data_IF_279475091181
#
_entry.id   IF_279475091181
#
_cell.length_a   1.000
_cell.length_b   1.000
_cell.length_c   1.000
_cell.angle_alpha   90.00
_cell.angle_beta   90.00
_cell.angle_gamma   90.00
#
_symmetry.space_group_name_H-M   'P 1'
#
loop_
_entity.id
_entity.type
_entity.pdbx_description
1 polymer ?
#
# COMPACT_ATOMS: atom_id res chain seq x y z
N UNK A 1 32.26 5.21 12.35
CA UNK A 1 32.20 4.84 10.84
C UNK A 1 30.67 3.63 10.81
N UNK A 2 30.12 3.35 10.14
CA UNK A 2 29.24 2.31 10.02
C UNK A 2 29.53 1.19 9.21
N UNK A 3 29.46 0.04 9.84
CA UNK A 3 29.97 -1.17 8.86
C UNK A 3 28.74 -2.39 8.49
N UNK A 4 27.41 -1.90 8.57
CA UNK A 4 26.33 -2.59 8.67
C UNK A 4 25.57 -2.71 10.09
N UNK A 5 24.58 -3.71 9.63
CA UNK A 5 23.58 -3.97 10.90
C UNK A 5 23.36 -6.01 10.73
N UNK A 6 23.57 -6.39 11.32
CA UNK A 6 22.79 -7.67 11.57
C UNK A 6 21.91 -8.23 12.41
N UNK A 7 21.32 -8.86 12.54
CA UNK A 7 20.47 -9.82 13.65
C UNK A 7 20.33 -11.34 13.31
N UNK A 8 19.37 -11.98 14.57
CA UNK A 8 19.44 -13.64 14.98
C UNK A 8 19.06 -13.73 12.92
N UNK A 9 17.75 -12.46 12.42
CA UNK A 9 17.20 -13.39 11.29
C UNK A 9 17.63 -12.62 9.89
N UNK A 10 18.72 -11.73 9.73
CA UNK A 10 19.28 -10.79 8.61
C UNK A 10 20.62 -10.43 8.90
N UNK A 11 21.09 -10.86 7.73
CA UNK A 11 22.57 -11.26 7.66
C UNK A 11 23.53 -9.36 7.69
N UNK A 12 24.97 -9.12 7.79
CA UNK A 12 25.12 -8.20 7.55
C UNK A 12 25.27 -8.09 5.84
N UNK A 13 24.50 -6.66 5.44
CA UNK A 13 24.85 -6.55 3.74
C UNK A 13 26.65 -6.45 2.81
N UNK A 14 27.46 -5.84 4.19
CA UNK A 14 28.50 -5.98 3.99
C UNK A 14 29.33 -7.32 3.39
N UNK A 15 29.10 -8.45 5.02
CA UNK A 15 29.83 -9.32 5.19
C UNK A 15 29.04 -10.29 4.46
N UNK A 16 27.67 -10.61 3.72
CA UNK A 16 26.95 -11.68 4.03
C UNK A 16 27.12 -12.67 4.85
N UNK A 17 27.00 -12.13 6.12
CA UNK A 17 26.85 -13.08 7.22
C UNK A 17 26.52 -12.36 8.03
N UNK A 18 25.73 -13.12 9.74
CA UNK A 18 26.21 -12.43 10.97
C UNK A 18 27.56 -12.33 11.53
N UNK A 19 27.89 -11.31 10.85
CA UNK A 19 29.49 -10.77 11.44
C UNK A 19 29.62 -9.72 11.20
N UNK A 20 30.75 -8.33 11.68
CA UNK A 20 31.28 -7.11 11.53
C UNK A 20 32.48 -7.37 10.47
N UNK A 21 32.39 -6.62 9.30
CA UNK A 21 33.45 -6.42 8.52
C UNK A 21 34.74 -6.53 9.32
N UNK A 22 36.18 -6.41 8.97
CA UNK A 22 37.53 -6.12 9.79
C UNK A 22 37.57 -4.87 10.03
N UNK A 23 38.00 -4.17 11.16
CA UNK A 23 38.05 -2.97 11.91
C UNK A 23 37.24 -2.89 12.54
N UNK A 24 35.93 -2.99 12.79
CA UNK A 24 34.72 -2.94 13.15
C UNK A 24 34.14 -4.10 14.26
N UNK A 25 33.61 -3.12 15.54
CA UNK A 25 33.22 -3.75 16.48
C UNK A 25 31.82 -4.40 16.55
N UNK A 26 30.97 -5.12 16.99
CA UNK A 26 29.67 -4.99 17.59
C UNK A 26 29.04 -4.53 18.51
N UNK A 27 28.16 -3.83 18.51
CA UNK A 27 26.95 -2.92 19.17
C UNK A 27 26.11 -3.55 19.73
N UNK A 28 25.61 -4.10 20.59
CA UNK A 28 24.66 -4.45 21.03
C UNK A 28 23.69 -3.63 21.39
N UNK A 29 22.02 -3.89 20.53
CA UNK A 29 21.01 -2.92 21.09
C UNK A 29 19.32 -3.93 20.79
N UNK A 30 18.76 -3.42 21.54
CA UNK A 30 17.54 -4.70 21.57
C UNK A 30 17.78 -5.75 22.09
N UNK A 31 17.17 -6.67 21.94
CA UNK A 31 17.20 -8.36 21.48
C UNK A 31 18.31 -8.79 20.70
N UNK A 32 18.02 -8.48 19.44
CA UNK A 32 19.10 -9.58 19.02
C UNK A 32 20.15 -7.85 17.84
N UNK A 33 19.89 -7.30 18.18
CA UNK A 33 20.74 -6.47 16.58
C UNK A 33 22.30 -6.47 16.83
N UNK A 34 22.64 -6.41 16.19
CA UNK A 34 24.16 -5.90 15.98
C UNK A 34 24.74 -4.84 15.23
N UNK A 35 24.89 -3.60 15.67
CA UNK A 35 25.62 -2.85 14.72
C UNK A 35 26.96 -2.42 14.55
N UNK A 36 27.52 -2.72 13.76
CA UNK A 36 28.66 -2.89 13.33
C UNK A 36 29.32 -1.47 13.48
N UNK A 37 30.58 -0.81 14.26
CA UNK A 37 31.01 0.14 14.37
C UNK A 37 32.21 0.78 14.46
N UNK A 38 33.27 1.51 13.64
CA UNK A 38 34.44 1.56 13.71
C UNK A 38 34.91 3.08 13.93
N UNK A 39 36.20 2.86 14.85
CA UNK A 39 36.74 4.68 14.21
C UNK A 39 38.45 4.55 14.21
N UNK A 40 38.47 3.21 13.19
CA UNK A 40 39.76 2.79 12.73
C UNK A 40 39.38 3.15 11.12
N UNK A 41 40.22 3.95 11.05
CA UNK A 41 40.54 4.69 9.38
C UNK A 41 41.48 3.31 8.54
N UNK A 42 41.23 2.37 8.98
CA UNK A 42 41.83 0.93 8.09
C UNK A 42 40.40 0.30 7.58
N UNK A 43 39.28 0.76 8.89
CA UNK A 43 37.65 -0.03 7.94
C UNK A 43 37.27 0.92 7.31
N UNK A 44 37.93 2.23 6.63
CA UNK A 44 36.95 3.09 5.60
C UNK A 44 36.13 1.83 4.70
N UNK A 45 37.23 1.29 3.99
CA UNK A 45 36.80 0.96 2.64
C UNK A 45 35.64 -0.35 3.22
N UNK A 46 35.15 -0.49 3.96
CA UNK A 46 33.58 -1.31 4.51
C UNK A 46 33.10 -0.72 4.95
N UNK A 47 33.15 1.27 4.92
CA UNK A 47 32.30 1.85 5.37
C UNK A 47 31.36 2.01 4.55
N UNK A 48 29.99 2.01 5.57
CA UNK A 48 28.43 1.79 4.77
C UNK A 48 27.99 3.91 5.07
N UNK A 49 27.47 4.62 4.42
CA UNK A 49 26.75 6.23 4.85
C UNK A 49 25.72 5.70 5.16
N UNK A 50 25.72 6.55 5.95
CA UNK A 50 24.49 6.34 7.21
C UNK A 50 23.97 7.08 7.79
N UNK A 51 22.07 7.27 6.94
CA UNK A 51 20.99 7.94 7.24
C UNK A 51 20.41 8.07 8.50
N UNK A 52 20.64 7.31 9.49
CA UNK A 52 19.63 7.42 10.52
C UNK A 52 19.33 6.21 10.94
N UNK A 53 18.48 5.54 12.02
CA UNK A 53 17.71 4.47 12.31
C UNK A 53 16.04 5.20 12.27
N UNK A 54 15.09 4.57 12.12
CA UNK A 54 13.60 4.87 12.52
C UNK A 54 12.91 3.62 13.14
N UNK A 55 11.86 3.55 13.44
CA UNK A 55 10.92 2.45 14.07
C UNK A 55 9.53 2.66 13.90
N UNK A 56 8.51 2.01 13.99
CA UNK A 56 7.15 2.31 14.24
C UNK A 56 6.78 3.63 15.07
N UNK A 57 7.72 3.68 15.87
CA UNK A 57 7.41 4.57 17.36
C UNK A 57 8.08 5.93 17.01
N UNK A 58 9.35 5.71 16.83
CA UNK A 58 10.21 6.93 17.11
C UNK A 58 10.68 7.20 15.24
N UNK A 59 11.04 8.55 15.01
CA UNK A 59 11.33 8.61 13.88
C UNK A 59 12.66 9.02 13.88
N UNK A 60 13.40 9.47 12.18
CA UNK A 60 14.78 10.15 12.16
C UNK A 60 14.74 11.37 12.20
N UNK A 61 15.86 11.93 13.04
CA UNK A 61 15.80 13.24 12.92
C UNK A 61 16.56 13.60 11.70
N UNK A 62 17.33 12.82 10.90
CA UNK A 62 18.03 13.43 10.14
C UNK A 62 17.49 13.45 8.61
N UNK A 63 16.15 13.11 8.89
CA UNK A 63 15.22 13.27 7.53
C UNK A 63 14.25 14.49 7.66
N UNK A 64 14.06 15.50 8.74
CA UNK A 64 13.83 16.91 8.69
C UNK A 64 14.30 17.33 7.87
N UNK A 65 13.21 18.10 7.18
CA UNK A 65 13.60 19.60 6.53
C UNK A 65 13.79 20.30 7.31
N UNK A 66 14.69 21.50 6.95
CA UNK A 66 14.34 22.64 7.26
C UNK A 66 13.55 23.62 8.12
N UNK A 67 12.14 23.64 7.23
CA UNK A 67 10.92 24.10 7.27
C UNK A 67 10.10 23.23 8.65
N UNK A 68 10.72 22.09 8.44
CA UNK A 68 9.95 21.40 9.86
C UNK A 68 10.67 21.17 11.40
N UNK A 69 11.80 21.33 10.70
CA UNK A 69 12.44 21.60 12.48
C UNK A 69 12.25 22.91 13.15
N UNK A 70 11.82 23.79 12.44
CA UNK A 70 11.50 24.91 12.92
C UNK A 70 10.34 25.18 13.65
N UNK A 71 9.12 24.30 12.90
CA UNK A 71 8.07 24.41 13.45
C UNK A 71 8.01 23.24 14.89
N UNK A 72 9.29 22.60 15.32
CA UNK A 72 8.97 21.55 16.34
C UNK A 72 8.09 20.34 15.89
N UNK A 73 7.96 19.93 14.84
CA UNK A 73 7.29 18.82 14.47
C UNK A 73 7.60 17.48 15.07
N UNK A 74 6.94 15.94 14.77
CA UNK A 74 7.40 14.80 15.45
C UNK A 74 8.68 14.54 14.02
N UNK A 75 9.65 13.61 14.64
CA UNK A 75 10.74 13.00 13.10
C UNK A 75 9.51 12.50 12.69
N UNK A 76 10.22 12.25 10.95
CA UNK A 76 9.62 11.90 9.79
C UNK A 76 9.81 10.12 10.27
N UNK A 77 8.97 9.25 9.97
CA UNK A 77 9.33 8.07 10.07
C UNK A 77 9.93 7.55 8.73
N UNK A 78 11.03 8.19 8.33
CA UNK A 78 11.42 7.55 6.89
C UNK A 78 12.84 8.39 6.73
N UNK A 79 13.57 8.17 5.87
CA UNK A 79 14.96 8.30 5.26
C UNK A 79 15.06 9.68 4.75
N UNK A 80 16.11 10.13 5.02
CA UNK A 80 16.43 11.47 4.84
C UNK A 80 16.75 11.37 2.98
N UNK A 81 16.83 12.51 2.53
CA UNK A 81 17.15 12.22 0.89
C UNK A 81 18.07 11.81 0.21
N UNK A 82 18.31 11.02 -0.94
CA UNK A 82 18.91 10.12 -1.25
C UNK A 82 19.78 9.12 -0.22
N UNK A 83 19.07 8.76 0.67
CA UNK A 83 18.75 7.52 1.60
C UNK A 83 17.58 6.61 1.29
N UNK A 84 18.00 5.28 1.34
CA UNK A 84 17.03 4.10 1.11
C UNK A 84 16.51 3.59 2.48
N UNK A 85 15.81 2.87 2.62
CA UNK A 85 15.36 2.17 4.17
C UNK A 85 15.61 0.79 3.71
N UNK A 86 16.06 0.33 4.97
CA UNK A 86 16.70 -1.55 4.81
C UNK A 86 16.22 -1.86 6.53
N UNK A 87 15.62 -3.14 6.09
CA UNK A 87 15.17 -3.50 7.47
C UNK A 87 16.07 -4.41 7.84
N UNK A 88 16.09 -3.55 9.39
CA UNK A 88 17.01 -4.20 10.38
C UNK A 88 16.39 -5.53 11.53
N UNK A 89 15.15 -5.53 11.81
CA UNK A 89 14.33 -6.16 12.30
C UNK A 89 13.01 -6.22 12.43
N UNK A 90 12.11 -7.03 13.13
CA UNK A 90 11.01 -6.69 13.45
C UNK A 90 10.78 -7.47 14.62
N UNK A 91 10.59 -6.65 15.68
CA UNK A 91 10.53 -6.31 17.57
C UNK A 91 9.43 -6.30 17.53
N UNK A 92 8.30 -7.41 18.38
CA UNK A 92 6.85 -7.13 18.89
C UNK A 92 5.36 -6.65 17.57
N UNK A 93 6.30 -6.89 15.95
CA UNK A 93 5.21 -6.00 15.23
C UNK A 93 5.62 -4.96 14.93
N UNK A 94 6.69 -4.22 15.93
CA UNK A 94 7.35 -3.44 15.45
C UNK A 94 8.35 -3.13 14.49
N UNK A 95 8.72 -3.19 13.00
CA UNK A 95 9.04 -2.58 12.42
C UNK A 95 10.48 -1.47 12.34
N UNK A 96 11.54 -1.85 12.83
CA UNK A 96 12.97 -1.19 12.96
C UNK A 96 13.69 -1.14 11.53
N UNK A 97 14.16 0.18 10.89
CA UNK A 97 14.95 -0.10 9.81
C UNK A 97 16.00 1.06 9.73
N UNK A 98 16.79 0.89 9.31
CA UNK A 98 17.97 1.92 9.16
C UNK A 98 18.27 2.17 7.50
N UNK A 99 18.68 3.74 7.17
CA UNK A 99 19.11 4.18 6.11
C UNK A 99 20.03 4.19 5.81
N UNK A 100 20.22 4.05 4.38
CA UNK A 100 21.83 3.81 3.88
C UNK A 100 21.56 4.14 2.26
N UNK A 101 22.87 4.56 1.58
CA UNK A 101 22.84 4.76 0.16
C UNK A 101 22.92 3.20 -0.60
N UNK A 102 21.70 3.41 -1.35
CA UNK A 102 21.84 1.97 -2.14
C UNK A 102 23.10 1.25 -3.38
N UNK A 103 23.65 2.10 -3.49
CA UNK A 103 24.96 2.20 -4.81
C UNK A 103 26.21 1.41 -3.73
N UNK A 104 25.97 1.60 -2.41
CA UNK A 104 27.24 1.15 -1.51
C UNK A 104 26.66 -0.38 -1.10
N UNK A 105 25.40 -0.47 -1.04
CA UNK A 105 25.13 -2.06 -0.25
C UNK A 105 25.48 -2.81 -1.54
N UNK A 106 24.80 -2.14 -3.04
CA UNK A 106 24.43 -3.30 -3.85
C UNK A 106 26.45 -3.46 -4.30
N UNK A 107 27.32 -3.25 -4.09
CA UNK A 107 28.75 -3.21 -4.50
C UNK A 107 29.29 -4.39 -3.66
N UNK A 108 28.34 -4.69 -1.99
CA UNK A 108 28.70 -6.03 -1.47
C UNK A 108 27.50 -6.71 -1.54
N UNK A 109 26.65 -6.89 -1.79
CA UNK A 109 25.34 -8.10 -2.30
C UNK A 109 24.51 -7.21 -3.52
N UNK A 110 24.71 -8.49 -3.93
CA UNK A 110 23.82 -9.15 -5.47
C UNK A 110 22.55 -9.78 -5.08
N UNK A 111 22.27 -9.54 -3.81
CA UNK A 111 21.17 -10.46 -3.05
C UNK A 111 20.09 -9.88 -3.94
N UNK A 112 19.22 -10.80 -4.54
CA UNK A 112 17.48 -10.26 -4.93
C UNK A 112 17.39 -9.99 -3.60
N UNK A 113 15.94 -8.51 -4.22
CA UNK A 113 15.43 -8.43 -3.25
C UNK A 113 14.44 -9.50 -2.46
N UNK A 114 14.24 -9.22 -1.26
CA UNK A 114 13.55 -10.01 0.31
C UNK A 114 12.12 -10.14 -1.09
N UNK A 115 11.55 -11.24 -0.88
CA UNK A 115 9.90 -11.55 -1.65
C UNK A 115 8.99 -11.67 -0.34
N UNK A 116 7.90 -11.34 -0.54
CA UNK A 116 7.03 -11.30 1.05
C UNK A 116 6.78 -12.87 0.76
N UNK A 117 6.56 -13.54 1.93
CA UNK A 117 6.22 -12.77 3.11
C UNK A 117 6.77 -11.89 4.03
N UNK A 118 6.88 -10.56 4.09
CA UNK A 118 7.74 -10.12 5.21
C UNK A 118 7.56 -10.12 6.64
N UNK A 119 6.30 -11.16 7.05
CA UNK A 119 6.43 -11.41 8.54
C UNK A 119 6.86 -13.09 8.57
N UNK A 120 7.41 -13.14 10.18
CA UNK A 120 7.80 -14.33 10.52
C UNK A 120 6.22 -14.91 11.01
N UNK A 121 6.35 -16.13 10.54
CA UNK A 121 5.28 -17.07 11.01
C UNK A 121 4.41 -16.56 12.91
N UNK A 122 3.93 -16.23 12.68
CA UNK A 122 3.74 -15.81 14.77
C UNK A 122 3.38 -17.19 15.15
N UNK A 123 4.41 -17.28 16.78
CA UNK A 123 4.33 -18.57 16.97
C UNK A 123 2.63 -19.37 17.34
N UNK A 124 2.63 -20.27 17.39
CA UNK A 124 1.39 -20.46 16.65
C UNK A 124 0.98 -21.55 18.54
N UNK A 125 -0.30 -20.28 18.95
CA UNK A 125 -1.01 -20.20 20.26
C UNK A 125 -1.81 -21.34 20.52
N UNK A 126 -2.57 -22.40 20.47
CA UNK A 126 -3.42 -23.24 20.42
C UNK A 126 -5.10 -23.23 20.77
N UNK A 127 -5.18 -21.48 21.19
CA UNK A 127 -6.40 -21.20 22.14
C UNK A 127 -7.08 -20.95 20.81
N UNK A 128 -7.41 -22.23 19.98
CA UNK A 128 -8.68 -21.95 18.43
C UNK A 128 -9.86 -21.39 19.01
N UNK A 129 -10.48 -20.38 19.03
CA UNK A 129 -12.25 -19.95 19.12
C UNK A 129 -12.94 -20.74 17.96
N UNK A 130 -13.63 -21.50 17.53
CA UNK A 130 -14.45 -22.11 16.63
C UNK A 130 -15.29 -20.85 16.63
N UNK A 131 -15.88 -20.13 15.40
CA UNK A 131 -16.77 -19.21 14.69
C UNK A 131 -18.11 -19.91 14.12
N UNK A 132 -18.97 -20.68 15.29
CA UNK A 132 -19.87 -20.93 14.86
C UNK A 132 -21.28 -20.06 14.18
N UNK A 133 -20.92 -19.18 14.35
CA UNK A 133 -21.76 -17.96 13.43
C UNK A 133 -21.24 -16.59 13.07
N UNK A 134 -21.65 -16.02 11.89
CA UNK A 134 -21.14 -14.62 11.11
C UNK A 134 -22.22 -13.76 10.61
N UNK A 135 -21.96 -12.86 11.41
CA UNK A 135 -23.10 -11.85 10.84
C UNK A 135 -22.43 -10.88 10.09
N UNK A 136 -23.16 -10.71 8.56
CA UNK A 136 -22.97 -9.55 7.46
C UNK A 136 -23.36 -8.91 7.66
N UNK A 137 -23.20 -7.78 6.60
CA UNK A 137 -23.89 -7.02 6.06
C UNK A 137 -25.45 -7.01 5.60
N UNK A 138 -26.57 -6.44 6.38
CA UNK A 138 -28.09 -6.57 5.78
C UNK A 138 -28.54 -7.47 6.10
N UNK A 139 -28.27 -7.55 7.73
CA UNK A 139 -28.53 -9.28 8.21
C UNK A 139 -28.73 -10.35 7.25
N UNK A 140 -27.46 -10.41 7.02
CA UNK A 140 -27.21 -11.68 6.50
C UNK A 140 -26.27 -12.61 7.54
N UNK A 141 -26.59 -14.02 7.61
CA UNK A 141 -26.29 -14.95 8.97
C UNK A 141 -25.61 -15.76 7.92
N UNK A 142 -24.37 -16.73 8.43
CA UNK A 142 -23.95 -17.73 7.78
C UNK A 142 -23.77 -18.56 9.53
N UNK A 143 -23.89 -19.77 9.28
CA UNK A 143 -23.87 -20.49 10.92
C UNK A 143 -23.52 -21.70 10.11
N UNK A 144 -22.15 -22.03 11.18
CA UNK A 144 -21.14 -23.75 10.86
C UNK A 144 -22.42 -24.65 11.43
N UNK A 145 -22.50 -25.78 10.97
CA UNK A 145 -22.85 -26.71 11.49
C UNK A 145 -21.92 -27.82 11.62
N UNK A 146 -22.31 -28.60 12.46
CA UNK A 146 -21.62 -29.77 12.91
C UNK A 146 -21.10 -30.36 12.33
N UNK A 147 -20.89 -30.59 11.23
CA UNK A 147 -20.63 -31.23 9.66
C UNK A 147 -18.96 -30.42 9.47
N UNK A 148 -18.96 -28.94 9.83
CA UNK A 148 -18.73 -27.87 9.66
C UNK A 148 -18.81 -27.21 8.50
N UNK A 149 -20.17 -27.43 7.68
CA UNK A 149 -20.19 -26.94 6.41
C UNK A 149 -21.17 -25.12 6.53
N UNK A 150 -20.64 -24.43 6.12
CA UNK A 150 -21.41 -23.31 6.11
C UNK A 150 -22.25 -22.74 5.33
N UNK A 151 -23.70 -22.53 5.88
CA UNK A 151 -24.92 -22.23 5.39
C UNK A 151 -25.32 -20.66 5.58
N UNK A 152 -26.24 -20.25 4.47
CA UNK A 152 -26.13 -18.97 4.46
C UNK A 152 -27.98 -18.72 4.98
N UNK A 153 -28.14 -17.78 5.70
CA UNK A 153 -29.71 -17.29 6.11
C UNK A 153 -29.80 -15.82 5.80
N UNK A 154 -31.17 -15.74 5.64
CA UNK A 154 -31.45 -14.06 5.98
C UNK A 154 -32.31 -13.65 7.32
N UNK A 155 -32.32 -12.89 8.10
CA UNK A 155 -32.81 -11.72 8.94
C UNK A 155 -34.56 -12.72 8.56
N UNK A 156 -35.09 -13.21 10.19
CA UNK A 156 -36.68 -13.92 9.64
C UNK A 156 -36.36 -15.40 9.41
N UNK A 157 -35.41 -15.95 8.08
CA UNK A 157 -35.35 -17.34 8.56
C UNK A 157 -35.73 -18.09 9.28
N UNK A 158 -36.59 -19.21 9.78
CA UNK A 158 -36.38 -19.99 11.23
C UNK A 158 -35.07 -21.06 11.17
N UNK A 159 -34.26 -20.68 11.32
CA UNK A 159 -33.00 -21.49 11.44
C UNK A 159 -33.45 -22.82 12.59
N UNK A 160 -33.87 -23.86 12.50
CA UNK A 160 -34.12 -24.92 13.47
C UNK A 160 -33.36 -25.23 13.99
N UNK A 161 -31.86 -25.13 13.89
CA UNK A 161 -31.22 -26.26 13.64
C UNK A 161 -30.12 -26.01 15.17
N UNK A 162 -30.59 -24.86 16.10
CA UNK A 162 -30.03 -24.94 17.09
C UNK A 162 -30.51 -23.41 18.07
N UNK A 163 -31.13 -23.70 19.48
CA UNK A 163 -31.37 -22.54 20.31
C UNK A 163 -30.87 -21.70 20.50
N UNK A 164 -29.30 -21.35 20.38
CA UNK A 164 -28.88 -20.05 20.19
C UNK A 164 -29.36 -19.02 19.37
N UNK A 165 -29.44 -19.84 17.95
CA UNK A 165 -29.89 -19.32 16.80
C UNK A 165 -30.41 -18.30 16.76
N UNK A 166 -32.31 -18.59 16.55
CA UNK A 166 -33.31 -18.07 17.08
C UNK A 166 -32.96 -16.64 17.37
N UNK A 167 -32.33 -15.92 18.54
CA UNK A 167 -31.95 -14.92 19.26
C UNK A 167 -31.65 -13.96 18.45
N UNK A 168 -30.97 -14.32 16.92
CA UNK A 168 -30.34 -13.69 16.24
C UNK A 168 -30.56 -13.23 15.14
N UNK A 169 -31.75 -13.90 14.52
CA UNK A 169 -32.58 -14.33 13.70
C UNK A 169 -33.69 -14.08 13.90
N UNK A 170 -34.47 -13.62 14.91
CA UNK A 170 -36.16 -13.17 15.14
C UNK A 170 -36.42 -11.71 14.62
N UNK A 171 -37.57 -11.61 14.14
CA UNK A 171 -37.97 -10.04 14.02
C UNK A 171 -38.47 -9.66 15.58
N UNK A 172 -37.83 -8.53 15.25
CA UNK A 172 -38.15 -7.44 16.72
C UNK A 172 -40.11 -7.62 17.37
N UNK A 173 -39.88 -8.96 18.47
CA UNK A 173 -41.48 -8.94 18.67
C UNK A 173 -41.85 -8.24 19.64
N UNK A 174 -42.63 -7.23 19.85
CA UNK A 174 -43.51 -6.60 20.61
C UNK A 174 -44.16 -7.11 22.01
N UNK A 175 -43.44 -6.97 22.95
CA UNK A 175 -43.98 -7.40 24.12
C UNK A 175 -45.50 -6.55 24.64
N UNK A 176 -46.25 -7.01 24.42
CA UNK A 176 -47.67 -6.81 24.86
C UNK A 176 -48.12 -6.96 26.33
N UNK A 177 -48.60 -6.45 27.18
CA UNK A 177 -49.70 -6.77 28.67
C UNK A 177 -50.55 -7.58 28.26
N UNK A 178 -51.10 -8.14 29.16
CA UNK A 178 -52.88 -8.99 29.59
C UNK A 178 -53.64 -7.93 28.34
N UNK A 179 -53.66 -6.63 28.42
CA UNK A 179 -54.87 -5.93 28.04
C UNK A 179 -53.99 -5.62 26.17
N UNK A 180 -53.21 -6.09 25.77
CA UNK A 180 -52.97 -5.67 24.58
C UNK A 180 -52.35 -4.58 24.42
N UNK A 181 -51.02 -3.83 25.93
CA UNK A 181 -50.95 -2.82 25.32
C UNK A 181 -49.19 -3.49 25.33
N UNK A 182 -48.55 -2.59 23.87
CA UNK A 182 -47.25 -3.14 23.79
C UNK A 182 -46.14 -1.97 25.37
N UNK A 183 -45.79 -3.01 26.10
CA UNK A 183 -45.12 -2.63 27.26
C UNK A 183 -43.51 -2.34 26.92
N UNK A 184 -42.96 -2.93 25.88
CA UNK A 184 -41.26 -2.65 25.16
C UNK A 184 -40.97 -4.01 24.20
N UNK A 185 -39.79 -3.23 23.72
CA UNK A 185 -39.17 -4.36 22.87
C UNK A 185 -38.04 -5.06 23.68
N UNK A 186 -37.57 -6.43 23.47
CA UNK A 186 -36.58 -7.08 23.76
C UNK A 186 -35.43 -6.77 23.13
N UNK A 187 -34.24 -6.21 23.98
CA UNK A 187 -33.03 -6.23 22.89
C UNK A 187 -32.77 -4.74 22.18
N UNK A 188 -32.77 -4.11 22.93
CA UNK A 188 -32.08 -2.11 22.07
C UNK A 188 -30.80 -2.80 22.03
N UNK A 189 -30.43 -3.66 20.42
CA UNK A 189 -29.13 -3.57 19.83
C UNK A 189 -29.44 -2.54 18.66
N UNK A 190 -30.04 -1.48 18.65
CA UNK A 190 -30.30 -0.36 17.76
C UNK A 190 -28.59 0.28 17.31
N UNK A 191 -28.22 -0.82 16.47
CA UNK A 191 -26.96 -0.15 15.44
C UNK A 191 -28.06 1.08 14.78
N UNK A 192 -28.06 2.05 14.96
CA UNK A 192 -28.89 2.98 14.48
C UNK A 192 -28.40 3.15 12.78
N UNK A 193 -29.12 2.46 12.41
CA UNK A 193 -29.19 3.11 10.92
C UNK A 193 -30.05 4.08 10.18
N UNK A 194 -28.94 5.21 10.24
CA UNK A 194 -29.71 6.33 9.97
C UNK A 194 -30.80 6.33 8.87
N UNK A 195 -31.70 6.50 9.60
CA UNK A 195 -33.41 6.43 8.65
C UNK A 195 -33.50 7.72 8.02
N UNK A 196 -33.26 7.52 6.72
CA UNK A 196 -33.00 8.30 5.73
C UNK A 196 -34.81 8.70 5.48
N UNK A 197 -35.15 9.73 5.31
CA UNK A 197 -36.36 10.42 5.22
C UNK A 197 -36.69 10.35 3.63
N UNK A 198 -37.95 10.31 3.39
CA UNK A 198 -38.09 10.11 1.85
C UNK A 198 -37.69 11.51 0.83
N UNK A 199 -37.36 12.67 1.16
CA UNK A 199 -36.83 13.67 0.95
C UNK A 199 -35.87 13.29 0.55
N UNK A 200 -34.86 12.44 1.11
CA UNK A 200 -33.10 12.22 0.60
C UNK A 200 -33.16 11.70 -0.61
N UNK A 201 -33.82 10.41 -0.60
CA UNK A 201 -33.89 9.29 -1.14
C UNK A 201 -34.34 10.11 -3.03
N UNK A 202 -35.18 11.19 -3.35
CA UNK A 202 -35.01 11.92 -4.48
C UNK A 202 -33.79 12.28 -4.51
N UNK A 203 -32.84 13.43 -3.88
CA UNK A 203 -31.50 12.87 -3.76
C UNK A 203 -30.41 12.81 -4.76
N UNK A 204 -30.58 10.63 -4.23
CA UNK A 204 -29.45 10.09 -4.88
C UNK A 204 -29.88 9.41 -5.74
N UNK A 205 -31.34 9.55 -6.46
CA UNK A 205 -31.20 9.37 -7.58
C UNK A 205 -31.28 10.14 -9.22
N UNK A 206 -31.62 11.14 -8.55
CA UNK A 206 -31.44 12.55 -9.49
C UNK A 206 -29.21 12.86 -9.53
N UNK A 207 -28.90 12.83 -8.24
CA UNK A 207 -27.62 13.06 -8.48
C UNK A 207 -27.08 12.08 -8.73
N UNK A 208 -27.65 11.05 -8.96
CA UNK A 208 -26.43 9.71 -9.75
C UNK A 208 -26.83 9.93 -11.60
N UNK A 209 -27.90 10.24 -11.67
CA UNK A 209 -27.97 10.39 -13.40
C UNK A 209 -27.25 11.45 -13.85
N UNK A 210 -27.08 12.90 -13.11
CA UNK A 210 -26.35 14.11 -13.29
C UNK A 210 -24.88 13.39 -13.46
N UNK A 211 -24.36 13.10 -12.48
CA UNK A 211 -23.26 12.77 -12.21
C UNK A 211 -22.20 11.79 -13.45
N UNK A 212 -23.51 10.82 -13.87
CA UNK A 212 -23.08 9.81 -14.74
C UNK A 212 -22.88 10.67 -16.38
N UNK A 213 -24.29 11.37 -16.60
CA UNK A 213 -23.99 12.22 -17.47
C UNK A 213 -22.99 13.32 -17.76
N UNK A 214 -22.24 13.44 -17.06
CA UNK A 214 -21.16 14.72 -16.52
C UNK A 214 -20.08 13.92 -17.12
N UNK A 215 -20.24 12.84 -16.09
CA UNK A 215 -18.94 12.09 -16.63
C UNK A 215 -18.61 11.62 -18.50
N UNK A 216 -20.14 10.41 -19.22
CA UNK A 216 -19.99 10.58 -20.25
C UNK A 216 -19.82 12.02 -20.84
N UNK A 217 -19.92 12.90 -20.76
CA UNK A 217 -20.07 14.29 -21.33
C UNK A 217 -18.28 14.72 -21.38
N UNK A 218 -17.53 14.55 -20.14
CA UNK A 218 -16.51 14.97 -20.21
C UNK A 218 -15.27 13.59 -20.81
N UNK A 219 -15.49 12.02 -20.85
CA UNK A 219 -14.84 11.74 -21.50
C UNK A 219 -15.34 12.02 -23.20
N UNK A 220 -16.33 12.46 -23.13
CA UNK A 220 -16.37 12.85 -25.14
C UNK A 220 -15.88 13.87 -25.16
N UNK A 221 -15.41 14.46 -24.60
CA UNK A 221 -14.82 16.12 -24.62
C UNK A 221 -13.43 15.84 -24.70
N UNK A 222 -13.15 14.93 -24.21
CA UNK A 222 -11.49 14.38 -24.15
C UNK A 222 -11.31 13.54 -25.22
N UNK A 223 -12.45 12.76 -25.55
CA UNK A 223 -11.88 12.13 -26.69
C UNK A 223 -11.69 12.49 -28.18
N UNK A 224 -12.95 13.46 -28.10
CA UNK A 224 -12.74 14.93 -29.29
C UNK A 224 -11.47 15.40 -29.09
N UNK A 225 -11.84 15.98 -28.44
CA UNK A 225 -9.76 16.61 -27.96
C UNK A 225 -8.90 16.26 -28.36
N UNK A 226 -8.37 14.70 -27.69
CA UNK A 226 -7.57 14.13 -28.33
C UNK A 226 -7.62 13.76 -30.18
N UNK A 227 -8.78 13.77 -30.58
CA UNK A 227 -9.17 13.38 -31.86
C UNK A 227 -8.60 14.75 -32.54
N UNK A 228 -8.89 16.32 -32.15
CA UNK A 228 -8.66 17.19 -32.81
C UNK A 228 -7.05 17.38 -32.73
N UNK A 229 -6.55 17.22 -31.71
CA UNK A 229 -5.27 17.43 -31.05
C UNK A 229 -4.39 16.32 -32.08
N UNK A 230 -4.57 14.85 -32.30
CA UNK A 230 -4.33 14.28 -33.36
C UNK A 230 -4.04 15.18 -34.67
N UNK A 231 -5.24 15.32 -34.99
CA UNK A 231 -5.73 15.81 -36.66
C UNK A 231 -4.97 17.29 -36.99
N UNK A 232 -4.32 17.98 -35.99
CA UNK A 232 -3.78 19.30 -35.76
C UNK A 232 -1.87 18.98 -35.48
N UNK A 233 -2.21 17.66 -35.22
CA UNK A 233 -0.50 17.18 -34.92
C UNK A 233 -0.23 16.72 -36.60
N UNK A 234 -0.79 15.85 -36.91
CA UNK A 234 -0.65 15.03 -38.51
C UNK A 234 -0.50 16.40 -39.64
N UNK A 235 -1.42 17.39 -39.27
CA UNK A 235 -1.41 18.95 -40.16
C UNK A 235 -0.18 19.67 -40.13
N UNK A 236 0.32 19.67 -38.97
CA UNK A 236 1.59 20.25 -38.61
C UNK A 236 2.69 19.60 -38.67
N UNK A 237 2.55 18.40 -38.91
CA UNK A 237 4.01 17.20 -39.54
C UNK A 237 3.88 17.42 -40.88
N UNK A 238 2.87 17.48 -41.66
CA UNK A 238 2.77 17.95 -43.12
C UNK A 238 3.44 18.93 -43.75
N UNK A 239 2.75 20.18 -42.72
CA UNK A 239 3.77 21.24 -42.94
C UNK A 239 5.00 21.76 -42.63
N UNK A 240 5.67 21.28 -41.73
CA UNK A 240 7.08 20.89 -41.75
C UNK A 240 7.77 20.19 -42.62
N UNK A 241 6.95 19.04 -43.14
CA UNK A 241 7.51 18.43 -44.54
C UNK A 241 7.48 19.02 -45.50
N UNK A 242 6.82 20.07 -45.97
CA UNK A 242 7.05 20.63 -47.25
C UNK A 242 7.32 22.04 -47.04
N UNK A 243 7.89 22.54 -45.75
CA UNK A 243 8.61 23.30 -45.83
C UNK A 243 9.88 23.11 -45.37
N UNK A 244 10.37 21.26 -45.16
CA UNK A 244 11.81 21.16 -45.30
C UNK A 244 12.17 20.80 -47.08
N UNK A 245 11.15 20.68 -47.79
CA UNK A 245 11.06 19.92 -48.89
C UNK A 245 11.36 21.73 -49.86
N UNK A 246 11.10 22.67 -49.60
CA UNK A 246 11.55 23.97 -49.95
C UNK A 246 12.30 24.46 -49.70
N UNK A 247 13.17 24.41 -48.66
CA UNK A 247 14.59 24.87 -47.95
C UNK A 247 15.62 23.87 -48.70
N UNK A 248 15.13 22.44 -48.84
CA UNK A 248 16.34 21.95 -49.80
C UNK A 248 16.36 21.95 -51.29
N UNK A 249 16.43 22.90 -51.80
CA UNK A 249 16.64 23.59 -53.06
C UNK A 249 17.67 22.33 -53.54
N UNK A 250 17.39 21.33 -54.03
CA UNK A 250 18.60 20.84 -54.89
C UNK A 250 18.06 20.43 -56.19
N UNK A 251 18.76 21.22 -56.80
CA UNK A 251 18.89 21.51 -58.46
C UNK A 251 19.90 20.19 -58.68
N UNK A 252 19.34 19.45 -59.14
CA UNK A 252 20.35 18.14 -60.15
C UNK A 252 19.76 18.08 -61.27
N UNK A 253 20.09 18.52 -62.42
CA UNK A 253 19.92 18.66 -63.79
C UNK A 253 21.31 18.46 -64.02
N UNK A 254 22.41 17.17 -63.42
CA UNK A 254 23.58 17.02 -63.60
C UNK A 254 24.30 15.44 -63.36
N UNK A 255 24.99 15.40 -64.67
CA UNK A 255 25.69 14.01 -64.45
C UNK A 255 24.61 12.38 -64.71
N UNK A 256 23.61 12.60 -65.84
CA UNK A 256 23.65 12.20 -67.13
C UNK A 256 25.37 11.30 -67.33
N UNK A 257 26.00 10.63 -66.97
CA UNK A 257 27.04 10.07 -67.65
C UNK A 257 27.06 9.45 -66.29
N UNK A 258 27.24 7.51 -66.27
CA UNK A 258 27.96 6.64 -65.46
C UNK A 258 27.16 5.30 -65.55
N UNK A 259 26.98 5.28 -67.35
CA UNK A 259 25.93 3.49 -67.54
C UNK A 259 26.32 3.35 -69.32
N UNK A 260 27.77 3.75 -69.44
CA UNK A 260 28.70 3.15 -70.32
C UNK A 260 30.04 3.01 -69.51
N UNK A 261 30.33 1.75 -69.07
CA UNK A 261 31.61 0.98 -69.01
C UNK A 261 31.23 -0.22 -68.10
N UNK A 262 31.78 -0.94 -68.26
CA UNK A 262 31.69 -2.62 -68.10
C UNK A 262 30.76 -3.19 -67.79
#
# INVERSE_FOLDING_TARGET
MFGGVYSGKHTNAVTGTSTCPPFFSPLHFGQDIQVCVSSDIQGMSYALPFGGFHSCSSGNPLSLSPAQYEKGSSFPLQCPERYNQFLVTVDEGCIVNYCSNVDFILKYTSQPPILPPYKIRPPMTVNQSESMIIVGPYGTVWTKGDDGTWSKHKAGDMINDNEYIWTFTSEPHNVTDDNGTVIGSTYDGSMRTPSFTGAEVAGFVIGSVFSTALCIAFIAAVGCGVKKYKKKRIARKEAVLYLDKSETGENETAVLVQKLQD
#
